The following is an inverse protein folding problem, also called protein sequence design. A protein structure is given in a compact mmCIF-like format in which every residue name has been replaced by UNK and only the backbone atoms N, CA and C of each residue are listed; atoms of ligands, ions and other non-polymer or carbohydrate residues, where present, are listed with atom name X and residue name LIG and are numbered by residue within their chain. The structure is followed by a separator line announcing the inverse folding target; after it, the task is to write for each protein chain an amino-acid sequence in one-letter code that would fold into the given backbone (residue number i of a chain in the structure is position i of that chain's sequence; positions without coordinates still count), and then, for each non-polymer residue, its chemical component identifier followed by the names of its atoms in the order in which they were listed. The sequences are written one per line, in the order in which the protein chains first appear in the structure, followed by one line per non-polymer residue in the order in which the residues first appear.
data_IF_790357627788
#
_entry.id   IF_790357627788
#
_cell.length_a   1.000
_cell.length_b   1.000
_cell.length_c   1.000
_cell.angle_alpha   90.00
_cell.angle_beta   90.00
_cell.angle_gamma   90.00
#
_symmetry.space_group_name_H-M   'P 1'
#
loop_
_entity.id
_entity.type
_entity.pdbx_description
1 polymer ?
#
# COMPACT_ATOMS: atom_id res chain seq x y z
N UNK A 1 -23.19 -1.92 -22.43
CA UNK A 1 -22.24 -2.98 -22.33
C UNK A 1 -22.46 -3.41 -20.95
N UNK A 2 -22.76 -4.75 -20.85
CA UNK A 2 -22.57 -5.53 -19.60
C UNK A 2 -21.53 -5.39 -18.11
N UNK A 3 -21.49 -4.65 -17.64
CA UNK A 3 -20.57 -4.45 -16.59
C UNK A 3 -20.87 -6.00 -16.06
N UNK A 4 -21.29 -7.02 -15.03
CA UNK A 4 -21.35 -7.54 -14.65
C UNK A 4 -19.98 -9.27 -15.83
N UNK A 5 -20.68 -8.84 -16.92
CA UNK A 5 -19.67 -9.66 -17.89
C UNK A 5 -18.44 -9.35 -18.58
N UNK A 6 -17.82 -8.26 -18.38
CA UNK A 6 -16.83 -7.76 -18.24
C UNK A 6 -16.26 -7.72 -17.22
N UNK A 7 -16.67 -7.98 -16.03
CA UNK A 7 -16.08 -8.19 -14.24
C UNK A 7 -15.93 -9.71 -14.46
N UNK A 8 -16.56 -10.40 -14.81
CA UNK A 8 -16.68 -12.08 -14.83
C UNK A 8 -15.10 -12.79 -15.76
N UNK A 9 -15.09 -11.88 -17.00
CA UNK A 9 -14.24 -11.97 -17.89
C UNK A 9 -12.32 -11.82 -17.43
N UNK A 10 -12.83 -10.34 -16.69
CA UNK A 10 -11.40 -9.92 -16.21
C UNK A 10 -10.99 -11.02 -14.94
N UNK A 11 -12.15 -11.07 -13.71
CA UNK A 11 -11.90 -12.07 -12.80
C UNK A 11 -10.97 -13.75 -13.29
N UNK A 12 -11.94 -14.13 -14.75
CA UNK A 12 -11.11 -15.43 -14.84
C UNK A 12 -9.67 -15.17 -15.38
N UNK A 13 -9.51 -14.04 -16.35
CA UNK A 13 -8.06 -13.76 -16.62
C UNK A 13 -6.64 -13.37 -15.30
N UNK A 14 -7.41 -12.35 -14.23
CA UNK A 14 -7.06 -12.13 -12.77
C UNK A 14 -6.44 -13.53 -12.40
N UNK A 15 -7.43 -14.38 -12.20
CA UNK A 15 -7.09 -16.06 -11.93
C UNK A 15 -6.32 -16.92 -11.93
N UNK A 16 -5.64 -16.64 -13.27
CA UNK A 16 -4.31 -17.28 -13.78
C UNK A 16 -2.97 -16.54 -14.05
N UNK A 17 -3.00 -15.44 -12.84
CA UNK A 17 -2.51 -14.70 -12.60
C UNK A 17 -1.55 -14.43 -11.51
N UNK A 18 -2.47 -14.18 -10.56
CA UNK A 18 -2.19 -14.51 -9.21
C UNK A 18 -3.68 -14.73 -8.51
N UNK A 19 -2.95 -16.37 -8.07
CA UNK A 19 -3.94 -17.32 -7.17
C UNK A 19 -4.23 -16.05 -5.71
N UNK A 20 -3.54 -15.37 -5.33
CA UNK A 20 -4.10 -14.84 -4.06
C UNK A 20 -5.10 -13.28 -4.27
N UNK A 21 -5.24 -13.13 -5.66
CA UNK A 21 -5.76 -11.78 -6.49
C UNK A 21 -7.49 -12.09 -5.51
N UNK A 22 -8.38 -11.31 -5.15
CA UNK A 22 -9.73 -11.35 -4.98
C UNK A 22 -10.75 -11.51 -5.92
N UNK A 23 -11.74 -11.98 -5.64
CA UNK A 23 -12.28 -11.94 -6.96
C UNK A 23 -12.50 -10.34 -7.08
N UNK A 24 -12.81 -10.16 -8.26
CA UNK A 24 -12.97 -8.58 -8.87
C UNK A 24 -14.54 -8.43 -9.39
N UNK A 25 -15.72 -7.97 -8.53
CA UNK A 25 -17.07 -7.95 -8.72
C UNK A 25 -17.05 -6.80 -9.93
N UNK A 26 -18.20 -6.67 -10.64
CA UNK A 26 -18.85 -5.16 -11.11
C UNK A 26 -18.82 -4.55 -10.58
N UNK A 27 -18.20 -2.94 -11.64
CA UNK A 27 -18.07 -1.80 -11.13
C UNK A 27 -19.63 -1.48 -11.10
N UNK A 28 -19.98 -0.96 -9.49
CA UNK A 28 -21.08 0.00 -9.36
C UNK A 28 -21.22 0.87 -9.23
N UNK A 29 -22.15 1.61 -9.95
CA UNK A 29 -22.22 3.16 -9.67
C UNK A 29 -22.22 3.62 -8.11
N UNK A 30 -21.36 4.28 -7.59
CA UNK A 30 -21.79 5.24 -6.39
C UNK A 30 -22.01 6.42 -6.47
N UNK A 31 -22.30 7.06 -5.51
CA UNK A 31 -22.79 8.16 -5.19
C UNK A 31 -21.51 9.17 -6.04
N UNK A 32 -21.70 10.72 -6.58
CA UNK A 32 -20.19 11.53 -7.13
C UNK A 32 -19.31 10.47 -7.67
N UNK A 33 -19.44 9.20 -8.37
CA UNK A 33 -18.14 8.75 -9.01
C UNK A 33 -19.33 8.70 -10.51
N UNK A 34 -18.20 8.76 -11.39
CA UNK A 34 -18.04 8.66 -13.33
C UNK A 34 -17.95 7.32 -13.97
N UNK A 35 -19.39 6.37 -14.46
CA UNK A 35 -19.11 5.63 -15.09
C UNK A 35 -18.55 5.71 -16.43
N UNK A 36 -17.42 4.84 -16.43
CA UNK A 36 -17.16 5.41 -18.16
C UNK A 36 -16.38 3.73 -18.96
N UNK A 37 -16.75 3.73 -20.07
CA UNK A 37 -16.53 2.31 -20.91
C UNK A 37 -16.05 2.50 -22.21
N UNK A 38 -15.61 1.60 -22.49
CA UNK A 38 -14.66 2.03 -24.07
C UNK A 38 -14.03 0.62 -24.56
N UNK A 39 -14.27 0.13 -26.24
CA UNK A 39 -13.90 -0.64 -26.85
C UNK A 39 -12.67 -0.26 -27.82
N UNK A 40 -11.83 -1.51 -27.69
CA UNK A 40 -11.03 -1.59 -28.68
C UNK A 40 -10.94 -2.94 -29.44
N UNK A 41 -11.65 -3.24 -30.74
CA UNK A 41 -11.95 -4.04 -31.03
C UNK A 41 -12.48 -4.99 -30.17
N UNK A 42 -12.31 -6.36 -30.48
CA UNK A 42 -13.01 -7.34 -29.94
C UNK A 42 -12.96 -7.07 -28.24
N UNK A 43 -12.19 -6.47 -27.64
CA UNK A 43 -11.59 -5.88 -26.53
C UNK A 43 -12.84 -4.93 -25.71
N UNK A 44 -13.00 -5.30 -24.20
CA UNK A 44 -13.58 -4.01 -23.51
C UNK A 44 -13.11 -3.53 -22.41
N UNK A 45 -13.66 -2.59 -21.80
CA UNK A 45 -13.11 -2.32 -20.59
C UNK A 45 -14.14 -1.23 -19.84
N UNK A 46 -14.59 -1.18 -18.72
CA UNK A 46 -15.56 -0.83 -17.47
C UNK A 46 -14.50 0.11 -16.95
N UNK A 47 -14.36 1.49 -16.36
CA UNK A 47 -14.44 1.89 -15.27
C UNK A 47 -15.26 2.68 -14.49
N UNK A 48 -14.65 3.47 -13.13
CA UNK A 48 -15.06 3.67 -12.28
C UNK A 48 -14.40 4.45 -11.85
N UNK A 49 -14.92 5.81 -11.98
CA UNK A 49 -13.80 7.12 -11.73
C UNK A 49 -14.43 7.52 -10.54
N UNK A 50 -13.66 7.76 -9.27
CA UNK A 50 -14.42 8.02 -7.73
C UNK A 50 -12.90 9.38 -7.44
N UNK A 51 -14.13 10.50 -7.12
CA UNK A 51 -12.95 11.59 -6.19
C UNK A 51 -12.93 11.21 -5.36
N UNK A 52 -12.56 10.64 -4.29
CA UNK A 52 -12.11 11.59 -2.76
C UNK A 52 -11.54 12.27 -2.58
N UNK A 53 -11.60 12.92 -1.12
CA UNK A 53 -10.83 14.24 -0.11
C UNK A 53 -10.44 14.06 1.21
N UNK A 54 -9.60 14.15 1.63
CA UNK A 54 -8.92 14.04 2.92
C UNK A 54 -8.82 15.66 3.41
N UNK A 55 -9.00 15.56 4.76
CA UNK A 55 -8.83 17.19 5.02
C UNK A 55 -7.20 16.75 5.33
N UNK A 56 -6.32 18.31 5.28
CA UNK A 56 -5.22 18.22 5.67
C UNK A 56 -4.93 17.60 6.95
N UNK A 57 -5.58 17.77 8.33
CA UNK A 57 -5.24 16.89 9.68
C UNK A 57 -5.84 15.69 9.68
N UNK A 58 -6.22 14.94 8.44
CA UNK A 58 -7.04 13.55 8.08
C UNK A 58 -5.84 12.81 8.85
N UNK A 59 -5.58 12.00 9.39
CA UNK A 59 -4.80 10.76 10.02
C UNK A 59 -4.67 9.86 8.09
N UNK A 60 -4.95 10.21 7.06
CA UNK A 60 -4.38 9.11 6.17
C UNK A 60 -3.70 10.72 5.10
N UNK A 61 -3.81 11.55 5.57
CA UNK A 61 -3.19 12.98 4.42
C UNK A 61 -1.73 12.46 4.46
N UNK A 62 -0.75 12.37 5.35
CA UNK A 62 0.32 11.96 5.09
C UNK A 62 0.70 11.11 3.59
N UNK A 63 -0.54 10.29 3.42
CA UNK A 63 -0.08 9.07 2.85
C UNK A 63 -0.70 8.92 1.33
N UNK A 64 -1.11 10.73 1.06
CA UNK A 64 -1.95 10.54 0.04
C UNK A 64 -1.77 12.16 -0.54
N UNK A 65 -2.03 12.42 -2.11
CA UNK A 65 -2.40 13.67 -2.44
C UNK A 65 -3.75 13.69 -1.77
N UNK A 66 -4.04 15.58 -1.17
CA UNK A 66 -5.36 15.74 -0.74
C UNK A 66 -6.42 15.32 -1.39
N UNK A 67 -6.73 15.57 -2.87
CA UNK A 67 -7.74 14.79 -3.60
C UNK A 67 -7.20 14.09 -4.62
N UNK A 68 -7.25 12.62 -4.51
CA UNK A 68 -7.39 11.79 -5.30
C UNK A 68 -8.65 11.18 -6.46
N UNK A 69 -8.38 11.14 -7.83
CA UNK A 69 -9.03 10.83 -8.81
C UNK A 69 -8.49 9.59 -8.97
N UNK A 70 -9.27 8.46 -8.43
CA UNK A 70 -9.08 6.71 -8.46
C UNK A 70 -9.98 6.35 -9.88
N UNK A 71 -9.28 5.33 -10.43
CA UNK A 71 -9.70 5.06 -11.38
C UNK A 71 -9.60 3.22 -11.29
N UNK A 72 -10.86 2.66 -10.92
CA UNK A 72 -11.35 1.36 -11.07
C UNK A 72 -11.07 0.65 -12.46
N UNK A 73 -10.45 -0.17 -12.73
CA UNK A 73 -11.14 -0.48 -14.36
C UNK A 73 -11.08 -2.42 -14.12
N UNK A 74 -12.04 -2.60 -14.97
CA UNK A 74 -12.42 -3.96 -15.13
C UNK A 74 -11.87 -4.43 -16.72
N UNK A 75 -11.48 -5.42 -17.43
CA UNK A 75 -11.06 -5.70 -18.59
C UNK A 75 -10.91 -6.97 -19.19
N UNK A 76 -11.63 -7.17 -20.85
CA UNK A 76 -12.09 -8.34 -20.97
C UNK A 76 -11.73 -8.68 -22.40
N UNK A 77 -11.28 -9.55 -23.01
CA UNK A 77 -11.23 -9.60 -24.22
C UNK A 77 -9.40 -10.07 -24.55
N UNK A 78 -9.24 -10.07 -25.81
CA UNK A 78 -8.12 -10.90 -26.00
C UNK A 78 -6.60 -9.67 -26.45
N UNK A 79 -7.35 -8.32 -26.46
CA UNK A 79 -6.50 -6.75 -26.06
C UNK A 79 -6.28 -5.94 -24.83
N UNK A 80 -6.34 -6.51 -23.99
CA UNK A 80 -6.71 -5.94 -22.22
C UNK A 80 -5.79 -4.54 -22.33
N UNK A 81 -4.92 -4.59 -22.84
CA UNK A 81 -3.76 -3.28 -23.19
C UNK A 81 -4.60 -2.39 -24.10
N UNK A 82 -4.83 -2.61 -25.11
CA UNK A 82 -5.73 -1.91 -25.56
C UNK A 82 -6.85 -1.23 -25.24
N UNK A 83 -7.81 -2.06 -24.73
CA UNK A 83 -9.38 -1.36 -23.81
C UNK A 83 -8.41 -0.85 -22.13
N UNK A 84 -8.01 -1.18 -21.74
CA UNK A 84 -7.50 -0.13 -21.27
C UNK A 84 -6.55 1.42 -21.61
N UNK A 85 -5.77 1.57 -22.81
CA UNK A 85 -5.80 2.60 -23.34
C UNK A 85 -6.87 3.37 -23.80
N UNK A 86 -7.70 2.80 -24.25
CA UNK A 86 -9.16 3.72 -24.28
C UNK A 86 -9.31 4.46 -23.63
N UNK A 87 -10.22 3.60 -22.43
CA UNK A 87 -10.27 4.04 -21.25
C UNK A 87 -9.61 4.79 -20.42
N UNK A 88 -8.43 4.82 -20.36
CA UNK A 88 -7.42 5.88 -19.89
C UNK A 88 -7.60 6.97 -20.40
N UNK A 89 -7.75 7.41 -22.10
CA UNK A 89 -8.00 8.27 -22.77
C UNK A 89 -9.53 9.01 -22.57
N UNK A 90 -10.59 8.60 -22.18
CA UNK A 90 -12.00 8.62 -21.74
C UNK A 90 -10.99 9.27 -19.97
N UNK A 91 -10.77 8.97 -19.42
CA UNK A 91 -10.14 9.08 -18.17
C UNK A 91 -9.44 10.45 -18.19
N UNK A 92 -8.66 10.75 -19.37
CA UNK A 92 -7.83 11.45 -19.05
C UNK A 92 -8.60 13.06 -19.85
N UNK A 93 -10.05 12.63 -20.30
CA UNK A 93 -10.81 13.96 -20.68
C UNK A 93 -11.46 14.25 -19.70
N UNK A 94 -11.94 13.29 -18.81
CA UNK A 94 -12.97 13.74 -17.72
C UNK A 94 -11.74 14.41 -16.48
N UNK A 95 -10.62 13.90 -16.31
CA UNK A 95 -9.69 14.96 -15.41
C UNK A 95 -9.60 15.56 -15.71
N UNK A 96 -9.70 16.31 -17.30
CA UNK A 96 -9.14 17.70 -17.66
C UNK A 96 -10.41 18.85 -17.37
N UNK A 97 -11.32 18.12 -17.38
CA UNK A 97 -12.64 18.91 -17.20
C UNK A 97 -13.19 18.97 -15.63
N UNK A 98 -12.37 18.55 -14.59
CA UNK A 98 -12.92 18.13 -13.07
C UNK A 98 -11.60 18.28 -12.13
N UNK A 99 -10.54 18.49 -12.63
CA UNK A 99 -9.22 18.61 -11.86
C UNK A 99 -8.73 19.89 -11.85
N UNK A 100 -8.28 20.72 -10.89
CA UNK A 100 -7.71 21.82 -11.99
C UNK A 100 -5.83 21.44 -12.19
N UNK A 101 -5.40 22.08 -13.35
CA UNK A 101 -4.33 21.76 -13.81
C UNK A 101 -3.10 22.17 -13.11
N UNK A 102 -1.96 21.44 -12.81
CA UNK A 102 -0.64 21.91 -12.08
C UNK A 102 -0.97 21.63 -10.40
N UNK A 103 -2.17 21.15 -10.14
CA UNK A 103 -1.99 21.47 -8.17
C UNK A 103 -1.19 19.93 -7.80
N UNK A 104 -0.64 20.56 -7.20
CA UNK A 104 0.33 19.03 -6.80
C UNK A 104 -0.41 18.48 -5.36
N UNK A 105 -1.50 18.95 -4.86
CA UNK A 105 -2.37 18.30 -4.05
C UNK A 105 -3.51 17.35 -4.48
N UNK A 106 -3.77 17.49 -6.40
CA UNK A 106 -4.33 16.29 -6.52
C UNK A 106 -3.44 15.11 -7.42
N UNK A 107 -3.90 14.14 -6.96
CA UNK A 107 -2.84 12.68 -8.21
C UNK A 107 -4.31 12.15 -8.90
N UNK A 108 -4.04 11.37 -9.95
CA UNK A 108 -4.99 10.38 -10.53
C UNK A 108 -3.59 9.21 -10.22
N UNK A 109 -4.85 8.11 -9.63
CA UNK A 109 -4.22 6.71 -9.31
C UNK A 109 -5.11 5.92 -9.82
N UNK A 110 -4.28 4.91 -10.29
CA UNK A 110 -4.83 3.29 -10.63
C UNK A 110 -3.67 2.08 -10.01
N UNK A 111 -5.22 1.50 -9.30
CA UNK A 111 -4.55 0.49 -8.45
C UNK A 111 -4.45 -0.81 -9.52
N UNK A 112 -3.47 -1.50 -9.73
CA UNK A 112 -3.08 -2.22 -10.39
C UNK A 112 -2.74 -3.85 -9.97
N UNK A 113 -3.31 -4.95 -10.60
CA UNK A 113 -2.58 -6.00 -9.69
C UNK A 113 -0.90 -6.40 -10.09
N UNK A 114 -0.40 -6.13 -9.78
CA UNK A 114 1.04 -6.66 -9.96
C UNK A 114 1.68 -7.27 -10.90
N UNK A 115 1.28 -8.37 -10.75
CA UNK A 115 1.94 -9.54 -12.29
C UNK A 115 0.63 -9.39 -13.29
N UNK A 116 -0.50 -8.54 -13.23
CA UNK A 116 -1.68 -7.90 -14.72
C UNK A 116 -0.32 -6.84 -15.41
N UNK A 117 0.64 -7.02 -15.73
CA UNK A 117 1.40 -6.39 -16.62
C UNK A 117 0.74 -5.87 -18.42
N UNK A 118 -0.16 -6.61 -19.09
CA UNK A 118 -0.72 -5.62 -20.16
C UNK A 118 -1.06 -4.04 -19.83
N UNK A 119 -1.30 -3.37 -20.12
CA UNK A 119 -1.68 -1.80 -20.01
C UNK A 119 -0.40 -1.23 -19.14
N UNK A 120 0.73 -1.55 -18.75
CA UNK A 120 1.91 -0.66 -17.83
C UNK A 120 2.19 0.26 -19.25
N UNK A 121 2.65 0.52 -19.98
CA UNK A 121 3.35 0.88 -21.02
C UNK A 121 2.23 1.97 -21.10
N UNK A 122 0.99 1.74 -21.88
CA UNK A 122 -0.26 3.06 -21.46
C UNK A 122 -0.48 3.45 -20.70
N UNK A 123 0.19 3.47 -19.06
CA UNK A 123 0.06 4.79 -17.94
C UNK A 123 0.97 5.05 -18.64
N UNK A 124 2.65 4.43 -18.77
CA UNK A 124 4.13 5.14 -18.46
C UNK A 124 3.62 6.38 -19.57
N UNK A 125 3.48 5.76 -21.09
CA UNK A 125 2.76 6.81 -21.87
C UNK A 125 2.18 7.91 -21.67
N UNK A 126 1.46 7.67 -20.01
CA UNK A 126 0.12 8.67 -19.95
C UNK A 126 0.84 9.77 -18.82
N UNK A 127 2.05 9.52 -18.37
CA UNK A 127 2.59 9.62 -17.16
C UNK A 127 2.44 9.27 -15.81
N UNK A 128 2.10 8.37 -15.69
CA UNK A 128 1.92 7.39 -14.78
C UNK A 128 3.15 6.77 -14.25
N UNK A 129 3.68 6.93 -13.03
CA UNK A 129 4.66 6.31 -12.35
C UNK A 129 4.35 4.66 -11.32
N UNK A 130 4.91 3.94 -11.00
CA UNK A 130 4.54 3.44 -10.47
C UNK A 130 4.54 3.80 -8.66
N UNK A 131 4.40 3.72 -7.76
CA UNK A 131 4.70 4.60 -6.94
C UNK A 131 4.88 4.07 -5.18
N UNK A 132 3.80 3.04 -5.22
CA UNK A 132 3.69 2.48 -3.91
C UNK A 132 2.97 0.74 -4.37
N UNK A 133 3.29 -0.29 -3.58
CA UNK A 133 3.12 -1.29 -3.60
C UNK A 133 2.13 -2.03 -2.58
N UNK A 134 1.31 -2.54 -2.34
CA UNK A 134 1.05 -3.81 -1.41
C UNK A 134 1.92 -5.11 -1.42
N UNK A 135 2.56 -5.15 -0.93
CA UNK A 135 3.39 -6.44 -0.65
C UNK A 135 2.49 -7.26 0.06
N UNK A 136 2.34 -8.54 -0.64
CA UNK A 136 1.67 -9.88 0.39
C UNK A 136 2.93 -10.83 0.57
N UNK A 137 2.74 -11.81 2.21
CA UNK A 137 3.79 -12.41 2.90
C UNK A 137 2.38 -13.66 2.88
N UNK A 138 2.66 -14.75 2.37
CA UNK A 138 1.74 -15.68 3.12
C UNK A 138 2.36 -16.35 4.29
N UNK A 139 1.52 -16.94 5.35
CA UNK A 139 2.02 -17.46 6.38
C UNK A 139 3.24 -17.99 6.26
N UNK A 140 4.07 -18.74 7.05
CA UNK A 140 4.94 -20.30 6.99
C UNK A 140 4.69 -20.68 8.41
N UNK A 141 3.98 -21.60 8.22
CA UNK A 141 3.84 -22.51 9.22
C UNK A 141 4.46 -23.31 9.78
N UNK A 142 5.65 -23.67 9.47
CA UNK A 142 6.37 -24.53 9.07
C UNK A 142 7.47 -24.04 10.19
N UNK A 143 7.81 -22.99 10.16
CA UNK A 143 9.02 -22.62 11.18
C UNK A 143 8.66 -23.11 12.66
N UNK A 144 8.77 -23.71 13.25
CA UNK A 144 8.60 -24.76 14.70
C UNK A 144 9.94 -23.71 15.52
N UNK A 145 11.20 -23.20 14.99
CA UNK A 145 12.17 -22.54 15.72
C UNK A 145 12.23 -21.31 15.13
N UNK A 146 11.61 -20.35 17.13
CA UNK A 146 12.08 -18.77 16.62
C UNK A 146 12.80 -18.12 15.71
N UNK A 147 12.77 -17.05 15.95
CA UNK A 147 13.93 -16.36 14.69
C UNK A 147 14.94 -16.48 15.55
N UNK A 148 16.15 -16.58 14.09
CA UNK A 148 17.72 -16.28 14.82
C UNK A 148 17.97 -15.50 15.58
N UNK A 149 18.56 -15.58 16.79
CA UNK A 149 19.15 -14.47 17.29
C UNK A 149 20.15 -13.88 16.47
N UNK A 150 19.85 -11.96 16.91
CA UNK A 150 20.98 -10.98 16.35
C UNK A 150 21.43 -11.07 17.32
N UNK A 151 23.14 -10.74 17.05
CA UNK A 151 23.94 -10.69 18.39
C UNK A 151 23.38 -8.81 18.50
N UNK A 152 23.43 -8.74 19.85
CA UNK A 152 23.34 -7.67 20.20
C UNK A 152 21.74 -6.74 20.08
N UNK A 153 21.10 -7.88 19.39
CA UNK A 153 19.49 -7.23 19.39
C UNK A 153 19.12 -8.08 20.37
N UNK A 154 17.81 -7.29 21.63
CA UNK A 154 16.90 -7.21 22.33
C UNK A 154 15.57 -7.06 22.16
N UNK A 155 14.33 -7.46 21.82
CA UNK A 155 13.18 -7.13 20.99
C UNK A 155 12.25 -6.93 22.00
N UNK A 156 11.10 -5.98 22.44
CA UNK A 156 10.66 -6.28 24.03
C UNK A 156 9.41 -5.35 23.41
N UNK A 157 8.26 -5.85 23.80
CA UNK A 157 6.81 -5.24 23.48
C UNK A 157 7.09 -3.91 24.04
N UNK A 158 6.41 -2.60 23.74
CA UNK A 158 6.82 -1.30 24.03
C UNK A 158 6.12 -0.42 24.98
N UNK A 159 6.49 0.28 25.83
CA UNK A 159 5.90 0.51 27.17
C UNK A 159 5.48 1.93 26.95
N UNK A 160 4.86 2.75 28.07
CA UNK A 160 4.78 3.79 27.84
C UNK A 160 5.84 4.92 27.92
N UNK A 161 7.07 4.23 28.97
CA UNK A 161 8.14 5.72 28.77
C UNK A 161 9.22 5.44 27.46
N UNK A 162 8.11 4.26 25.83
CA UNK A 162 9.22 4.50 24.70
C UNK A 162 8.70 5.82 23.93
N UNK A 163 7.44 6.05 24.42
CA UNK A 163 6.42 6.82 23.67
C UNK A 163 7.40 8.09 22.83
N UNK A 164 8.43 8.75 23.36
CA UNK A 164 9.31 9.62 22.46
C UNK A 164 10.02 9.07 21.75
N UNK A 165 10.80 7.79 21.79
CA UNK A 165 11.48 6.77 21.09
C UNK A 165 11.14 6.44 19.57
N UNK A 166 9.31 6.24 19.93
CA UNK A 166 9.23 5.40 18.88
C UNK A 166 8.30 6.96 18.08
N UNK A 167 7.73 7.61 18.19
CA UNK A 167 7.67 9.02 17.71
C UNK A 167 8.65 9.44 16.91
N UNK A 168 9.94 9.21 17.63
CA UNK A 168 11.03 10.05 16.96
C UNK A 168 12.05 8.57 15.47
N UNK A 169 11.56 7.67 15.69
CA UNK A 169 11.22 6.80 14.48
C UNK A 169 10.70 7.05 13.56
N UNK A 170 9.38 6.77 14.13
CA UNK A 170 8.08 7.12 12.74
C UNK A 170 8.35 8.61 11.92
N UNK A 171 8.74 9.51 12.92
CA UNK A 171 9.67 10.78 12.22
C UNK A 171 10.32 10.66 11.16
N UNK A 172 11.22 10.00 11.38
CA UNK A 172 12.40 9.40 10.93
C UNK A 172 12.18 9.11 9.52
N UNK A 173 11.35 7.76 9.92
CA UNK A 173 10.79 6.69 9.08
C UNK A 173 9.79 7.84 7.90
N UNK A 174 9.24 8.66 8.40
CA UNK A 174 8.49 9.48 7.06
C UNK A 174 9.19 10.25 6.66
N UNK A 175 10.23 10.89 6.83
CA UNK A 175 11.08 11.94 6.60
C UNK A 175 11.98 11.24 5.16
N UNK A 176 12.14 9.66 5.80
CA UNK A 176 13.35 8.98 4.91
C UNK A 176 12.14 8.78 3.48
N UNK A 177 10.83 8.18 3.68
CA UNK A 177 10.13 8.08 2.55
C UNK A 177 9.12 9.20 1.91
N UNK A 178 9.31 10.38 1.86
CA UNK A 178 8.80 11.72 1.36
C UNK A 178 9.86 11.83 0.37
N UNK A 179 10.74 10.71 0.25
CA UNK A 179 11.53 11.26 -0.97
C UNK A 179 11.39 10.66 -2.15
N UNK A 180 10.15 9.42 -1.79
CA UNK A 180 9.75 8.47 -2.92
C UNK A 180 8.21 9.05 -3.01
N UNK A 181 7.50 9.64 -3.09
CA UNK A 181 6.80 10.05 -3.74
C UNK A 181 5.05 9.63 -2.99
N UNK A 182 5.26 8.90 -2.27
CA UNK A 182 4.13 8.12 -1.73
C UNK A 182 3.84 8.85 -0.45
N UNK A 183 4.72 9.27 -0.11
CA UNK A 183 4.58 9.95 1.25
C UNK A 183 4.65 11.27 1.37
N UNK A 184 3.44 12.50 2.03
CA UNK A 184 3.65 13.88 2.00
C UNK A 184 4.01 14.17 3.59
N UNK A 185 5.08 15.08 3.95
CA UNK A 185 4.87 15.88 5.11
C UNK A 185 4.07 16.87 5.27
N UNK A 186 3.50 16.77 6.24
CA UNK A 186 2.48 17.53 7.07
C UNK A 186 2.49 18.05 7.85
N UNK A 187 1.93 19.52 8.39
CA UNK A 187 1.99 20.31 9.73
C UNK A 187 1.36 19.38 10.70
N UNK A 188 1.62 19.65 11.75
CA UNK A 188 1.19 18.57 13.03
C UNK A 188 1.15 17.08 12.95
N UNK A 189 2.22 16.79 12.03
CA UNK A 189 2.24 15.20 11.78
C UNK A 189 2.98 14.36 13.28
N UNK A 190 3.91 15.38 14.16
CA UNK A 190 3.96 14.78 15.22
C UNK A 190 3.32 14.53 16.52
N UNK A 191 2.52 15.81 16.15
CA UNK A 191 1.04 15.63 17.50
C UNK A 191 0.20 14.46 17.06
N UNK A 192 0.18 14.20 15.48
CA UNK A 192 -0.97 12.64 15.14
C UNK A 192 -0.08 12.01 15.55
N UNK A 193 1.22 11.64 15.27
CA UNK A 193 1.99 10.16 15.44
C UNK A 193 2.16 9.72 16.81
N UNK A 194 2.05 11.23 17.92
CA UNK A 194 2.38 10.92 19.26
C UNK A 194 0.38 10.40 19.95
N UNK A 195 -0.65 10.93 19.62
CA UNK A 195 -1.85 10.87 19.89
C UNK A 195 -2.02 9.54 18.97
N UNK A 196 -1.52 8.57 17.93
CA UNK A 196 -1.80 7.78 17.50
C UNK A 196 -0.73 6.57 18.45
N UNK A 197 0.44 6.69 18.32
CA UNK A 197 1.30 5.75 19.05
C UNK A 197 1.07 5.90 20.86
N UNK A 198 0.81 7.21 22.01
CA UNK A 198 0.30 6.80 22.75
C UNK A 198 -1.18 5.98 23.03
N UNK A 199 -1.75 5.82 21.70
CA UNK A 199 -3.22 4.64 22.37
C UNK A 199 -2.97 3.10 22.28
N UNK A 200 -1.46 2.81 21.42
CA UNK A 200 -1.14 1.51 21.32
C UNK A 200 0.24 1.35 22.51
N UNK A 201 1.06 1.87 23.14
CA UNK A 201 1.46 1.27 24.14
C UNK A 201 1.06 0.72 25.35
N UNK A 202 1.70 -0.41 26.00
CA UNK A 202 1.18 -0.57 27.40
C UNK A 202 -0.41 -1.83 27.03
N UNK A 203 -0.68 -1.97 25.71
CA UNK A 203 -1.54 -2.95 25.30
C UNK A 203 -1.34 -4.24 26.01
N UNK A 204 -2.43 -4.62 26.79
CA UNK A 204 -2.12 -6.44 26.91
C UNK A 204 -1.81 -7.18 26.14
N UNK A 205 -2.15 -7.11 25.42
CA UNK A 205 -1.47 -7.51 24.03
C UNK A 205 -1.02 -6.42 23.05
N UNK A 206 0.28 -6.58 22.77
CA UNK A 206 1.13 -5.64 22.31
C UNK A 206 0.87 -5.84 20.62
N UNK A 207 1.02 -4.43 20.25
CA UNK A 207 1.01 -4.14 18.84
C UNK A 207 1.94 -3.52 17.94
N UNK A 208 3.36 -3.05 19.41
CA UNK A 208 4.52 -2.19 18.94
C UNK A 208 5.40 -2.99 19.82
N UNK A 209 6.43 -3.17 18.87
CA UNK A 209 7.91 -3.85 19.90
C UNK A 209 8.65 -3.08 19.51
N UNK A 210 9.71 -2.86 20.47
CA UNK A 210 10.93 -2.07 20.36
C UNK A 210 11.99 -2.79 20.39
N UNK A 211 12.80 -2.82 19.43
CA UNK A 211 14.27 -3.29 19.26
C UNK A 211 15.37 -2.38 19.87
N UNK A 212 16.23 -3.17 20.77
CA UNK A 212 17.18 -2.30 21.36
C UNK A 212 18.11 -2.76 20.87
N UNK A 213 19.48 -2.21 20.12
CA UNK A 213 21.20 -2.39 19.97
C UNK A 213 22.06 -2.36 20.80
N UNK A 214 22.38 -3.47 21.64
CA UNK A 214 22.93 -3.03 22.85
C UNK A 214 22.75 -1.89 23.83
N UNK A 215 21.07 -2.17 24.14
CA UNK A 215 20.79 -1.35 25.15
C UNK A 215 20.09 0.10 24.88
N UNK A 216 20.26 0.33 23.84
CA UNK A 216 19.43 1.96 22.74
C UNK A 216 18.88 1.11 22.21
N UNK A 217 17.02 1.91 22.33
CA UNK A 217 16.29 1.58 21.33
C UNK A 217 16.22 2.26 19.75
N UNK A 218 16.97 1.24 19.19
CA UNK A 218 17.06 1.88 18.35
C UNK A 218 16.24 1.09 16.91
N UNK A 219 15.26 0.47 17.03
CA UNK A 219 14.41 0.36 16.20
C UNK A 219 12.71 0.13 16.78
N UNK A 220 11.56 -0.10 15.96
CA UNK A 220 10.55 -0.85 16.20
C UNK A 220 9.58 -0.97 14.86
N UNK A 221 8.57 -1.95 15.40
CA UNK A 221 7.82 -2.62 14.56
C UNK A 221 6.37 -2.47 14.73
N UNK A 222 5.10 -2.17 14.35
CA UNK A 222 3.87 -1.61 14.56
C UNK A 222 3.42 -3.11 13.35
N UNK A 223 2.02 -3.62 14.03
CA UNK A 223 1.53 -4.53 13.38
C UNK A 223 0.15 -4.46 13.42
N UNK A 224 -0.82 -4.44 13.11
CA UNK A 224 -2.38 -5.12 12.83
C UNK A 224 -2.74 -6.37 12.85
N UNK A 225 -3.73 -6.88 14.03
CA UNK A 225 -4.07 -8.33 14.00
C UNK A 225 -4.92 -9.02 12.87
N UNK A 226 -5.37 -10.10 12.83
CA UNK A 226 -6.71 -10.34 12.09
C UNK A 226 -7.56 -9.71 13.01
N UNK A 227 -8.57 -9.24 11.80
CA UNK A 227 -9.97 -8.20 12.91
C UNK A 227 -9.80 -6.61 12.74
N UNK A 228 -8.70 -5.97 13.37
CA UNK A 228 -8.29 -5.06 12.92
C UNK A 228 -7.86 -4.12 11.41
N UNK A 229 -7.89 -5.00 10.17
CA UNK A 229 -6.93 -5.39 8.56
C UNK A 229 -8.50 -5.14 7.99
N UNK A 230 -9.53 -4.83 8.29
CA UNK A 230 -10.98 -4.79 7.45
C UNK A 230 -10.51 -3.44 6.24
N UNK A 231 -10.04 -2.46 6.61
CA UNK A 231 -9.78 -1.83 5.56
C UNK A 231 -9.03 -1.96 4.59
N UNK A 232 -8.35 -3.04 4.41
CA UNK A 232 -7.21 -3.50 3.68
C UNK A 232 -7.62 -5.11 3.28
N UNK A 233 -8.63 -5.78 4.01
CA UNK A 233 -8.34 -7.43 3.93
C UNK A 233 -9.36 -7.46 2.24
N UNK A 234 -10.07 -6.30 1.55
CA UNK A 234 -10.64 -7.12 0.58
C UNK A 234 -9.76 -6.75 -0.47
N UNK A 235 -8.55 -6.92 -0.36
CA UNK A 235 -7.00 -6.63 -1.56
C UNK A 235 -6.75 -8.05 -1.43
N UNK A 236 -6.62 -9.29 -0.67
CA UNK A 236 -6.42 -10.34 -1.15
C UNK A 236 -7.28 -11.49 -0.88
N UNK A 237 -6.78 -12.18 -0.93
CA UNK A 237 -7.94 -14.04 -1.04
C UNK A 237 -7.54 -14.58 -0.02
N UNK A 238 -8.15 -13.93 1.45
CA UNK A 238 -7.58 -15.04 2.25
C UNK A 238 -8.56 -13.99 3.78
N UNK A 239 -9.01 -14.65 4.33
CA UNK A 239 -9.60 -14.28 5.36
C UNK A 239 -8.88 -14.41 6.84
N UNK A 240 -8.08 -14.55 7.30
CA UNK A 240 -7.28 -14.05 8.10
C UNK A 240 -6.15 -12.61 7.79
N UNK A 241 -5.99 -11.83 7.85
CA UNK A 241 -4.89 -10.55 7.20
C UNK A 241 -4.57 -9.64 8.36
N UNK A 242 -3.25 -10.36 8.51
CA UNK A 242 -2.37 -9.42 9.54
C UNK A 242 -1.56 -8.58 8.49
N UNK A 243 -1.60 -6.66 8.95
CA UNK A 243 -0.71 -6.01 8.60
C UNK A 243 0.03 -5.45 9.01
N UNK A 244 1.59 -5.37 8.47
CA UNK A 244 2.64 -4.46 9.03
C UNK A 244 2.78 -3.02 8.82
N UNK A 245 2.24 -2.13 9.73
CA UNK A 245 1.77 -1.25 9.79
C UNK A 245 3.43 -0.23 9.31
N UNK A 246 4.22 0.05 10.32
CA UNK A 246 5.73 0.14 9.88
C UNK A 246 6.78 -0.15 10.14
N UNK A 247 8.23 -0.32 9.62
CA UNK A 247 9.40 -0.97 10.52
C UNK A 247 10.35 0.12 10.50
N UNK A 248 10.76 0.67 11.41
CA UNK A 248 11.88 1.74 11.57
C UNK A 248 12.77 1.07 12.37
N UNK A 249 14.00 1.26 11.52
CA UNK A 249 15.49 1.49 12.23
C UNK A 249 16.28 2.82 12.13
N UNK A 250 16.47 3.31 13.24
CA UNK A 250 17.26 4.74 13.06
C UNK A 250 18.45 4.04 12.22
N UNK A 251 18.62 5.65 11.80
CA UNK A 251 19.74 5.59 10.54
C UNK A 251 21.31 5.05 11.10
N UNK A 252 21.81 5.04 12.75
CA UNK A 252 23.14 4.60 13.00
C UNK A 252 23.17 3.44 13.55
N UNK A 253 21.81 2.81 12.78
CA UNK A 253 21.77 1.03 13.54
C UNK A 253 21.13 0.50 12.02
N UNK A 254 21.04 1.15 10.86
CA UNK A 254 20.62 0.56 9.63
C UNK A 254 22.12 -0.86 9.33
N UNK A 255 21.73 -1.61 8.16
CA UNK A 255 22.58 -2.49 8.09
C UNK A 255 23.09 -3.71 8.75
N UNK A 256 22.59 -3.24 10.57
CA UNK A 256 23.25 -3.71 11.94
C UNK A 256 22.82 -5.37 11.46
N UNK A 257 21.35 -5.82 11.37
CA UNK A 257 20.75 -6.80 11.57
C UNK A 257 19.21 -6.83 12.33
N UNK A 258 19.23 -5.36 12.80
CA UNK A 258 18.00 -4.94 13.56
C UNK A 258 16.89 -5.26 12.88
N UNK A 259 16.71 -4.71 11.54
CA UNK A 259 15.39 -4.48 10.84
C UNK A 259 14.83 -6.09 10.39
N UNK A 260 15.91 -6.77 9.84
CA UNK A 260 15.80 -8.86 9.95
C UNK A 260 14.96 -9.09 10.84
N UNK A 261 15.72 -8.89 12.47
CA UNK A 261 15.50 -9.20 13.90
C UNK A 261 13.81 -9.01 14.02
N UNK A 262 13.30 -7.59 13.84
CA UNK A 262 12.16 -6.88 13.83
C UNK A 262 11.21 -7.71 12.90
N UNK A 263 11.51 -7.94 11.38
CA UNK A 263 10.36 -8.78 10.53
C UNK A 263 10.18 -10.06 11.05
N UNK A 264 11.55 -10.76 11.36
CA UNK A 264 10.93 -12.22 11.88
C UNK A 264 10.44 -11.85 13.00
N UNK A 265 10.47 -11.56 14.04
CA UNK A 265 9.95 -11.26 15.48
C UNK A 265 8.25 -10.85 15.07
N UNK A 266 7.92 -9.65 14.26
CA UNK A 266 6.52 -9.58 13.97
C UNK A 266 5.98 -11.18 12.91
N UNK A 267 6.49 -11.81 11.84
CA UNK A 267 5.77 -12.69 11.27
C UNK A 267 5.82 -13.68 12.86
N UNK A 268 6.49 -14.11 13.28
CA UNK A 268 6.26 -14.97 14.29
C UNK A 268 4.91 -14.66 15.22
N UNK A 269 5.04 -13.45 15.42
CA UNK A 269 3.65 -12.63 15.63
C UNK A 269 2.41 -13.18 15.66
N UNK A 270 2.61 -13.05 14.32
CA UNK A 270 1.77 -13.15 12.81
C UNK A 270 1.58 -14.86 13.24
N UNK A 271 2.36 -15.56 13.15
CA UNK A 271 2.06 -17.19 12.68
C UNK A 271 1.44 -17.35 14.39
N UNK A 272 1.64 -17.08 15.48
CA UNK A 272 1.06 -17.29 16.84
C UNK A 272 -0.25 -17.21 16.37
N UNK A 273 -0.78 -15.51 15.84
CA UNK A 273 -2.38 -15.18 15.85
C UNK A 273 -2.68 -16.14 14.40
N UNK A 274 -1.91 -17.26 13.92
CA UNK A 274 -2.28 -17.85 12.89
C UNK A 274 -3.04 -17.29 11.43
N UNK A 275 -2.91 -16.26 11.61
CA UNK A 275 -2.45 -15.31 10.02
C UNK A 275 -2.46 -15.98 8.95
N UNK A 276 -3.06 -15.50 8.28
CA UNK A 276 -2.77 -16.88 6.46
C UNK A 276 -1.66 -15.55 6.06
N UNK A 277 -2.48 -14.36 5.63
CA UNK A 277 -1.09 -13.42 4.47
C UNK A 277 -0.97 -12.33 5.76
N UNK A 278 0.11 -12.21 5.26
CA UNK A 278 0.82 -10.59 6.00
C UNK A 278 0.20 -9.80 4.44
N UNK A 279 0.02 -7.99 4.92
CA UNK A 279 0.11 -7.48 3.95
C UNK A 279 1.11 -6.31 4.97
N UNK A 280 1.68 -5.56 3.93
CA UNK A 280 2.44 -4.17 3.77
C UNK A 280 2.72 -3.16 2.67
N UNK A 281 2.51 -2.27 2.98
CA UNK A 281 2.67 -0.75 2.01
C UNK A 281 4.47 -0.81 1.86
N UNK A 282 5.06 -0.49 0.47
CA UNK A 282 6.04 0.34 0.70
C UNK A 282 6.38 1.06 -0.41
N UNK A 283 6.97 2.09 -0.52
CA UNK A 283 7.27 2.63 -1.50
C UNK A 283 8.27 2.14 -2.63
N UNK A 284 7.67 1.91 -3.75
CA UNK A 284 8.52 0.80 -4.48
C UNK A 284 10.13 1.52 -5.06
N UNK A 285 10.33 2.88 -5.15
CA UNK A 285 11.53 3.50 -5.72
C UNK A 285 12.10 3.36 -4.64
N UNK A 286 11.71 3.16 -3.11
CA UNK A 286 12.79 3.58 -2.38
C UNK A 286 13.97 2.34 -2.22
N UNK A 287 15.09 2.27 -2.26
CA UNK A 287 16.42 1.91 -2.66
C UNK A 287 16.59 0.53 -1.28
N UNK A 288 16.40 0.88 -0.20
CA UNK A 288 16.02 0.15 1.29
C UNK A 288 15.01 -0.52 1.13
N UNK A 289 13.72 -0.28 1.29
CA UNK A 289 12.60 -0.84 1.50
C UNK A 289 12.15 -2.11 0.37
N UNK A 290 12.14 -1.85 -0.52
CA UNK A 290 12.09 -2.73 -1.57
C UNK A 290 12.69 -4.15 -1.47
N UNK A 291 14.11 -3.88 -1.97
CA UNK A 291 15.14 -5.22 -1.61
C UNK A 291 14.28 -5.98 -0.16
N UNK A 292 14.65 -4.95 1.05
CA UNK A 292 14.45 -5.85 2.10
C UNK A 292 13.35 -6.10 2.29
N UNK A 293 12.09 -6.09 1.99
CA UNK A 293 10.86 -6.57 1.94
C UNK A 293 11.09 -7.58 1.33
N UNK A 294 11.50 -7.37 0.06
CA UNK A 294 11.46 -8.97 -0.57
C UNK A 294 12.44 -9.94 -0.07
N UNK A 295 13.57 -9.45 0.51
CA UNK A 295 14.43 -10.59 1.32
C UNK A 295 13.79 -11.36 2.22
N UNK A 296 12.50 -10.41 2.94
CA UNK A 296 11.73 -10.95 3.73
C UNK A 296 10.89 -12.32 3.17
N UNK A 297 10.35 -12.46 2.36
CA UNK A 297 9.77 -13.25 1.66
C UNK A 297 8.34 -12.08 1.24
N UNK A 298 8.30 -11.18 1.17
CA UNK A 298 7.26 -10.79 0.31
C UNK A 298 7.02 -10.73 -1.23
N UNK A 299 6.25 -10.22 -1.46
CA UNK A 299 6.58 -10.17 -2.94
C UNK A 299 5.02 -9.02 -3.40
N UNK A 300 5.41 -8.65 -4.37
CA UNK A 300 3.61 -7.39 -5.13
C UNK A 300 2.85 -8.11 -5.31
N UNK A 301 1.95 -7.59 -4.17
CA UNK A 301 0.80 -8.11 -5.17
C UNK A 301 -0.57 -6.95 -5.59
N UNK A 302 -0.49 -5.56 -5.45
CA UNK A 302 -0.85 -4.24 -6.18
C UNK A 302 -0.08 -3.80 -6.38
N UNK A 303 0.02 -2.79 -7.70
CA UNK A 303 0.74 -1.69 -7.79
C UNK A 303 -0.18 -0.75 -7.66
N UNK A 304 0.26 0.94 -7.00
CA UNK A 304 -0.42 1.83 -6.83
C UNK A 304 0.36 2.88 -8.67
N UNK A 305 -0.91 3.58 -9.34
CA UNK A 305 0.30 4.14 -10.56
C UNK A 305 -0.13 5.53 -10.36
N UNK A 306 0.63 6.53 -9.96
CA UNK A 306 0.11 7.02 -10.37
C UNK A 306 0.60 8.45 -11.13
N UNK A 307 -0.37 9.30 -11.06
CA UNK A 307 0.14 10.56 -11.85
C UNK A 307 0.07 11.77 -11.00
N UNK A 308 1.02 12.86 -10.36
CA UNK A 308 1.09 13.88 -9.35
C UNK A 308 1.31 15.04 -10.69
N UNK A 309 1.09 16.17 -10.24
CA UNK A 309 -0.29 16.54 -10.04
C UNK A 309 -1.55 15.63 -11.24
N UNK A 310 -2.48 15.49 -10.53
CA UNK A 310 -4.11 15.07 -11.27
C UNK A 310 -3.44 15.12 -12.97
N UNK A 311 -3.56 16.59 -13.10
CA UNK A 311 -3.45 17.22 -14.91
C UNK A 311 -2.30 18.03 -14.73
N UNK A 312 -1.43 17.85 -15.67
CA UNK A 312 -0.57 18.80 -15.81
C UNK A 312 -0.72 19.90 -16.60
N UNK A 313 -0.06 21.11 -16.42
CA UNK A 313 -0.21 22.45 -17.11
C UNK A 313 -0.06 22.06 -18.25
N UNK A 314 -0.53 22.45 -19.67
CA UNK A 314 -0.22 22.74 -20.73
C UNK A 314 0.66 23.53 -20.48
N UNK A 315 2.10 22.92 -21.73
CA UNK A 315 3.25 23.85 -21.68
C UNK A 315 3.04 25.04 -22.95
#
# INVERSE_FOLDING_TARGET
MNSHAIAAGHTERLATVDALLPEMPALEPVEGAVSLSATAGDSVAAGLSVRTEAGPDSVDSPWRALVEHRLEARLTGPRPEAALDALLTRWDEHLKAVAPPGDAETAATVVRPSRDSPGSAELLRRGFAPVLVIAVRPADRLAVTGPPATPGVHIRPAEADDLETAVGLELELQRYDAQFGSVTLREGAEEAITADLSKQLGRENPTLWIAELYGRPLGMVRVQFPGETSWIGHRVAAERVGYLSSLAVAEPARSSGVGSALAAHAHQVFDECGTEVVLLHHALANPRSTPFWYGQGYRPLWTYWQRRPAVYRSR
#
